data_IF_864731523864
#
_entry.id   IF_864731523864
#
_cell.length_a   1.000
_cell.length_b   1.000
_cell.length_c   1.000
_cell.angle_alpha   90.00
_cell.angle_beta   90.00
_cell.angle_gamma   90.00
#
_symmetry.space_group_name_H-M   'P 1'
#
loop_
_entity.id
_entity.type
_entity.pdbx_description
1 polymer ?
#
# COMPACT_ATOMS: atom_id res chain seq x y z
N UNK A 1 6.37 -31.73 -0.86
CA UNK A 1 6.13 -30.77 -1.76
C UNK A 1 6.81 -29.65 -0.96
N UNK A 2 7.53 -28.88 -1.87
CA UNK A 2 7.98 -27.43 -1.28
C UNK A 2 7.04 -26.50 -1.16
N UNK A 3 7.88 -25.44 0.06
CA UNK A 3 6.64 -23.66 -0.58
C UNK A 3 6.38 -23.41 -1.57
N UNK A 4 7.16 -23.80 -2.43
CA UNK A 4 7.27 -22.71 -3.79
C UNK A 4 5.59 -23.87 -4.82
N UNK A 5 6.12 -24.88 -5.03
CA UNK A 5 5.07 -25.99 -5.39
C UNK A 5 3.71 -25.83 -5.02
N UNK A 6 3.69 -25.24 -3.22
CA UNK A 6 2.17 -25.26 -2.35
C UNK A 6 1.60 -23.72 -2.95
N UNK A 7 2.63 -23.10 -3.13
CA UNK A 7 1.84 -21.51 -3.63
C UNK A 7 1.52 -21.66 -5.03
N UNK A 8 2.20 -22.51 -5.95
CA UNK A 8 2.05 -22.08 -7.42
C UNK A 8 0.81 -23.24 -7.39
N UNK A 9 0.33 -24.24 -6.75
CA UNK A 9 -0.78 -24.71 -7.06
C UNK A 9 -2.30 -24.39 -6.41
N UNK A 10 -2.02 -23.67 -5.38
CA UNK A 10 -2.52 -22.77 -4.67
C UNK A 10 -3.34 -21.84 -5.54
N UNK A 11 -2.68 -20.95 -6.80
CA UNK A 11 -2.32 -20.01 -7.30
C UNK A 11 -3.24 -20.16 -8.43
N UNK A 12 -2.83 -21.47 -8.95
CA UNK A 12 -3.39 -22.20 -9.75
C UNK A 12 -5.20 -23.02 -10.24
N UNK A 13 -5.27 -22.99 -8.17
CA UNK A 13 -6.73 -23.24 -7.86
C UNK A 13 -7.56 -21.98 -7.74
N UNK A 14 -7.00 -21.11 -7.20
CA UNK A 14 -7.97 -19.76 -7.09
C UNK A 14 -7.89 -18.93 -8.42
N UNK A 15 -7.40 -19.02 -9.23
CA UNK A 15 -7.71 -18.75 -10.74
C UNK A 15 -8.69 -19.12 -11.36
N UNK A 16 -9.15 -20.35 -11.36
CA UNK A 16 -10.16 -21.47 -11.84
C UNK A 16 -11.28 -21.59 -10.66
N UNK A 17 -11.42 -21.31 -9.67
CA UNK A 17 -12.51 -21.86 -8.76
C UNK A 17 -13.41 -20.91 -8.75
N UNK A 18 -14.53 -21.05 -8.74
CA UNK A 18 -16.22 -20.54 -8.67
C UNK A 18 -15.58 -19.97 -7.60
N UNK A 19 -16.29 -18.33 -7.59
CA UNK A 19 -16.51 -17.18 -6.55
C UNK A 19 -17.38 -17.42 -5.15
N UNK A 20 -18.01 -18.91 -4.94
CA UNK A 20 -18.19 -19.55 -3.69
C UNK A 20 -17.18 -20.02 -3.30
N UNK A 21 -16.28 -20.94 -3.70
CA UNK A 21 -14.75 -21.22 -3.45
C UNK A 21 -13.93 -20.32 -3.11
N UNK A 22 -13.67 -19.47 -3.89
CA UNK A 22 -13.07 -18.21 -3.75
C UNK A 22 -13.35 -17.54 -2.58
N UNK A 23 -14.75 -16.73 -2.14
CA UNK A 23 -15.14 -16.42 -0.94
C UNK A 23 -14.79 -17.12 0.22
N UNK A 24 -15.18 -18.67 0.09
CA UNK A 24 -14.80 -19.58 1.47
C UNK A 24 -13.42 -19.06 1.64
N UNK A 25 -12.41 -19.60 0.74
CA UNK A 25 -11.02 -19.42 1.11
C UNK A 25 -10.65 -18.10 1.54
N UNK A 26 -10.76 -16.66 0.92
CA UNK A 26 -10.52 -15.74 1.93
C UNK A 26 -11.01 -15.42 3.18
N UNK A 27 -12.38 -15.84 3.57
CA UNK A 27 -13.04 -15.95 5.29
C UNK A 27 -11.96 -16.83 5.65
N UNK A 28 -11.25 -17.26 5.17
CA UNK A 28 -10.29 -17.97 6.33
C UNK A 28 -8.78 -17.46 6.11
N UNK A 29 -8.61 -16.67 5.53
CA UNK A 29 -6.68 -15.84 5.35
C UNK A 29 -7.20 -14.38 5.48
N UNK A 30 -9.13 -13.92 5.85
CA UNK A 30 -8.83 -12.44 4.80
C UNK A 30 -8.33 -11.59 6.61
N UNK A 31 -8.22 -12.53 8.00
CA UNK A 31 -7.40 -11.39 8.78
C UNK A 31 -6.27 -11.38 8.94
N UNK A 32 -5.54 -12.30 8.38
CA UNK A 32 -4.06 -12.52 8.18
C UNK A 32 -3.85 -11.50 7.18
N UNK A 33 -4.56 -11.64 5.87
CA UNK A 33 -4.47 -10.36 4.61
C UNK A 33 -4.71 -9.44 5.27
N UNK A 34 -5.50 -8.83 6.21
CA UNK A 34 -5.50 -7.09 6.43
C UNK A 34 -5.16 -6.62 7.85
N UNK A 35 -4.27 -7.52 8.29
CA UNK A 35 -3.61 -7.39 9.36
C UNK A 35 -1.99 -6.90 8.72
N UNK A 36 -1.43 -7.87 7.71
CA UNK A 36 -0.26 -7.56 7.33
C UNK A 36 -0.51 -6.44 6.18
N UNK A 37 -1.82 -5.75 5.64
CA UNK A 37 -1.84 -5.02 5.19
C UNK A 37 -2.37 -3.52 5.70
N UNK A 38 -2.74 -3.50 7.16
CA UNK A 38 -2.69 -2.28 7.76
C UNK A 38 -1.59 -1.39 7.89
N UNK A 39 -1.81 -0.72 6.95
CA UNK A 39 -0.62 0.36 7.03
C UNK A 39 -1.28 1.92 7.51
N UNK A 40 -2.13 1.82 7.83
CA UNK A 40 -3.48 2.85 8.00
C UNK A 40 -3.50 2.83 10.11
N UNK A 41 -2.14 2.84 10.66
CA UNK A 41 -2.22 2.68 11.71
C UNK A 41 -2.46 4.21 12.82
N UNK A 42 -3.06 5.00 13.62
CA UNK A 42 -3.25 5.78 14.20
C UNK A 42 -1.84 6.84 14.41
N UNK A 43 -0.92 6.31 14.17
CA UNK A 43 0.58 7.20 14.28
C UNK A 43 0.56 7.55 12.61
N UNK A 44 -0.13 6.63 11.93
CA UNK A 44 0.21 6.96 10.09
C UNK A 44 -1.12 8.26 10.23
N UNK A 45 -1.73 8.24 10.36
CA UNK A 45 -2.96 9.36 10.21
C UNK A 45 -2.55 10.33 10.98
N UNK A 46 -2.33 10.62 11.96
CA UNK A 46 -1.73 11.32 12.58
C UNK A 46 -0.57 11.73 12.20
N UNK A 47 0.34 11.49 11.90
CA UNK A 47 1.34 12.18 10.89
C UNK A 47 0.72 12.65 9.53
N UNK A 48 0.20 11.93 8.67
CA UNK A 48 -0.46 12.37 7.79
C UNK A 48 -1.29 13.84 7.68
N UNK A 49 -2.30 13.85 8.93
CA UNK A 49 -2.95 14.69 9.44
C UNK A 49 -2.11 16.30 9.77
N UNK A 50 -1.22 16.35 10.32
CA UNK A 50 0.15 17.26 10.66
C UNK A 50 0.35 17.46 10.06
N UNK A 51 1.01 16.52 8.93
CA UNK A 51 1.28 17.05 7.32
C UNK A 51 0.96 18.40 6.37
N UNK A 52 -0.30 17.56 6.65
CA UNK A 52 -1.69 18.09 5.85
C UNK A 52 -2.14 19.59 6.58
N UNK A 53 -2.02 19.57 7.53
CA UNK A 53 -1.86 20.96 8.35
C UNK A 53 -0.50 22.00 8.23
N UNK A 54 0.10 21.31 8.33
CA UNK A 54 1.11 22.67 8.05
C UNK A 54 1.53 22.53 6.45
N UNK A 55 1.12 21.99 5.43
CA UNK A 55 0.80 22.04 3.98
C UNK A 55 0.30 23.38 4.43
N UNK A 56 -0.91 22.98 4.54
CA UNK A 56 -2.25 24.25 4.33
C UNK A 56 -1.38 25.35 4.79
N UNK A 57 -1.11 25.45 6.33
CA UNK A 57 -0.69 26.83 6.99
C UNK A 57 0.47 27.18 6.26
N UNK A 58 1.16 27.05 5.11
CA UNK A 58 2.56 26.85 4.46
C UNK A 58 2.58 26.80 3.24
N UNK A 59 1.34 27.02 2.17
CA UNK A 59 1.27 27.18 1.15
C UNK A 59 2.43 27.61 0.64
N UNK A 60 2.69 28.61 0.66
CA UNK A 60 3.89 29.71 0.39
C UNK A 60 5.37 29.60 0.19
N UNK A 61 5.64 28.08 1.19
CA UNK A 61 6.64 27.41 1.33
C UNK A 61 6.30 26.29 0.62
N UNK A 62 5.50 25.88 -0.22
CA UNK A 62 5.40 24.74 -0.93
C UNK A 62 5.98 24.59 -1.92
N UNK A 63 7.16 24.01 -2.51
CA UNK A 63 7.77 24.18 -4.35
C UNK A 63 6.59 24.18 -5.12
N UNK A 64 6.80 24.68 -6.00
CA UNK A 64 5.71 24.19 -7.36
C UNK A 64 6.42 22.67 -8.27
N UNK A 65 5.65 22.31 -8.53
CA UNK A 65 6.34 21.07 -9.52
C UNK A 65 7.09 20.93 -10.48
N UNK A 66 7.46 22.29 -10.87
CA UNK A 66 8.55 22.43 -11.61
C UNK A 66 10.00 22.52 -10.74
N UNK A 67 9.94 23.56 -9.72
CA UNK A 67 11.03 23.92 -8.72
C UNK A 67 11.32 22.47 -8.21
N UNK A 68 10.54 21.21 -8.26
CA UNK A 68 10.45 20.13 -7.48
C UNK A 68 11.55 19.19 -8.19
N UNK A 69 10.74 19.38 -9.77
CA UNK A 69 11.64 18.53 -10.66
C UNK A 69 13.11 19.55 -10.73
N UNK A 70 13.55 20.22 -10.81
CA UNK A 70 14.64 20.93 -11.46
C UNK A 70 15.56 21.11 -10.12
N UNK A 71 14.91 20.42 -8.96
CA UNK A 71 15.72 20.63 -7.61
C UNK A 71 16.22 19.15 -7.90
N UNK A 72 15.51 18.37 -7.76
CA UNK A 72 15.72 16.58 -8.17
C UNK A 72 16.89 16.73 -9.94
N UNK A 73 16.82 17.19 -10.40
CA UNK A 73 17.77 17.45 -11.15
C UNK A 73 19.33 17.91 -11.00
N UNK A 74 18.86 18.56 -10.35
CA UNK A 74 20.69 19.36 -9.75
C UNK A 74 21.32 18.34 -8.43
N UNK A 75 20.50 17.86 -7.82
CA UNK A 75 21.36 17.47 -6.56
C UNK A 75 21.54 16.02 -7.24
N UNK A 76 21.50 15.44 -8.94
CA UNK A 76 22.16 14.30 -9.12
C UNK A 76 23.24 14.48 -10.42
N UNK A 77 23.62 15.35 -10.45
CA UNK A 77 24.62 16.26 -11.32
C UNK A 77 25.83 16.47 -10.46
#
# INVERSE_FOLDING_TARGET
MSSIEIKRKLFDYIRNADSRKVKAMYTIVERDIEEETNIWTDDFVNEMSRRSAEGEANLDKLNSWEDLKAKVKRSRG
#
